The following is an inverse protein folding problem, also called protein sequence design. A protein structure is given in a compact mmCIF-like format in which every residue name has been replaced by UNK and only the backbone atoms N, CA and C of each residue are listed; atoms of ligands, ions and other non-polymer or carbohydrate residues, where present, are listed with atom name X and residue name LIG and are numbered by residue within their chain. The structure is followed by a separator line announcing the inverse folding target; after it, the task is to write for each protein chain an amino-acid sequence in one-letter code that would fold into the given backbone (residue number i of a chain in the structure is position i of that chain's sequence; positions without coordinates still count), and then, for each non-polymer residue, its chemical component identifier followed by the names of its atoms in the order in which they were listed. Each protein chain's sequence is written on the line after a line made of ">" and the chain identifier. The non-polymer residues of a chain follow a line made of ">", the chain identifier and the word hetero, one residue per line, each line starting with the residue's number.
data_IF_327358041213
#
_entry.id   IF_327358041213
#
_cell.length_a   1.000
_cell.length_b   1.000
_cell.length_c   1.000
_cell.angle_alpha   90.00
_cell.angle_beta   90.00
_cell.angle_gamma   90.00
#
_symmetry.space_group_name_H-M   'P 1'
#
loop_
_entity.id
_entity.type
_entity.pdbx_description
1 polymer ?
#
# COMPACT_ATOMS: atom_id res chain seq x y z
N UNK A 1 -37.26 -27.64 -5.57
CA UNK A 1 -36.35 -28.28 -4.75
C UNK A 1 -35.90 -26.96 -4.31
N UNK A 2 -36.18 -27.05 -3.30
CA UNK A 2 -35.55 -25.35 -2.34
C UNK A 2 -34.34 -25.79 -1.46
N UNK A 3 -32.79 -25.29 -2.14
CA UNK A 3 -31.59 -25.28 -1.87
C UNK A 3 -31.51 -24.43 -0.72
N UNK A 4 -31.47 -25.25 0.75
CA UNK A 4 -31.29 -24.35 1.69
C UNK A 4 -29.65 -23.85 1.69
N UNK A 5 -29.21 -22.61 1.95
CA UNK A 5 -27.79 -21.86 1.99
C UNK A 5 -27.93 -21.43 3.40
N UNK A 6 -27.37 -22.70 4.01
CA UNK A 6 -27.23 -22.39 5.24
C UNK A 6 -25.97 -23.65 6.01
N UNK A 7 -24.94 -24.23 4.93
CA UNK A 7 -23.97 -24.69 5.54
C UNK A 7 -22.94 -24.56 4.50
N UNK A 8 -22.20 -23.44 4.49
CA UNK A 8 -20.80 -23.30 4.01
C UNK A 8 -20.17 -21.32 4.54
N UNK A 9 -20.64 -21.51 5.53
CA UNK A 9 -20.01 -20.01 6.38
C UNK A 9 -18.43 -19.76 6.78
N UNK A 10 -17.70 -20.47 5.49
CA UNK A 10 -16.51 -20.09 5.71
C UNK A 10 -15.79 -18.86 4.99
N UNK A 11 -16.21 -18.30 4.43
CA UNK A 11 -15.60 -17.40 3.30
C UNK A 11 -15.64 -15.85 3.31
N UNK A 12 -14.67 -15.48 4.43
CA UNK A 12 -14.75 -13.84 5.34
C UNK A 12 -14.13 -13.11 4.09
N UNK A 13 -15.26 -12.33 3.56
CA UNK A 13 -14.92 -11.46 2.63
C UNK A 13 -14.36 -10.36 3.01
N UNK A 14 -14.12 -10.36 4.17
CA UNK A 14 -14.08 -8.48 4.57
C UNK A 14 -12.44 -8.30 4.84
N UNK A 15 -12.39 -7.00 3.97
CA UNK A 15 -10.60 -6.92 3.82
C UNK A 15 -10.58 -5.93 5.38
N UNK A 16 -9.75 -6.64 6.24
CA UNK A 16 -9.09 -5.70 7.21
C UNK A 16 -7.75 -5.25 6.93
N UNK A 17 -7.95 -3.61 6.43
CA UNK A 17 -7.06 -2.51 6.74
C UNK A 17 -6.72 -1.77 7.81
N UNK A 18 -5.97 -2.36 8.57
CA UNK A 18 -5.45 -1.55 9.36
C UNK A 18 -4.05 -0.24 9.19
N UNK A 19 -4.40 1.00 9.55
CA UNK A 19 -3.24 2.10 9.24
C UNK A 19 -2.76 2.72 10.45
N UNK A 20 -1.33 3.40 10.37
CA UNK A 20 -0.71 3.67 11.26
C UNK A 20 0.13 4.54 10.72
N UNK A 21 -0.23 6.08 11.16
CA UNK A 21 0.66 6.91 10.70
C UNK A 21 1.17 7.94 11.60
N UNK A 22 2.59 8.53 11.63
CA UNK A 22 2.89 9.34 12.61
C UNK A 22 3.82 10.32 11.48
N UNK A 23 4.49 11.26 12.30
CA UNK A 23 5.35 12.61 11.41
C UNK A 23 5.45 13.54 12.92
N UNK A 24 6.65 14.17 12.38
CA UNK A 24 7.20 15.14 13.12
C UNK A 24 7.51 16.07 12.22
N UNK A 25 7.68 17.57 12.37
CA UNK A 25 8.23 18.71 11.76
C UNK A 25 8.50 19.34 12.69
N UNK A 26 9.65 20.31 12.30
CA UNK A 26 10.21 21.28 13.03
C UNK A 26 10.07 22.72 12.28
N UNK A 27 10.23 23.82 13.15
CA UNK A 27 9.68 24.71 12.65
C UNK A 27 11.02 25.25 11.45
N UNK A 28 12.23 25.11 11.48
CA UNK A 28 13.04 25.22 10.47
C UNK A 28 12.83 24.60 9.03
N UNK A 29 11.65 23.55 9.10
CA UNK A 29 10.77 22.55 7.81
C UNK A 29 11.26 21.32 7.48
N UNK A 30 12.01 20.62 8.04
CA UNK A 30 12.70 19.50 8.35
C UNK A 30 11.18 18.75 8.82
N UNK A 31 10.85 17.08 8.35
CA UNK A 31 9.96 16.25 8.70
C UNK A 31 10.02 14.90 8.16
N UNK A 32 9.79 14.33 8.88
CA UNK A 32 10.24 12.67 8.75
C UNK A 32 8.78 12.66 9.22
N UNK A 33 8.29 11.74 8.53
CA UNK A 33 7.03 10.43 8.19
C UNK A 33 7.11 9.32 8.31
N UNK A 34 6.35 8.43 9.02
CA UNK A 34 5.98 6.94 8.72
C UNK A 34 5.19 6.35 8.73
N UNK A 35 4.38 5.53 8.08
CA UNK A 35 3.51 4.82 7.55
C UNK A 35 3.39 3.56 7.56
N UNK A 36 2.23 2.46 7.86
CA UNK A 36 2.45 1.12 8.02
C UNK A 36 1.05 0.81 7.60
N UNK A 37 1.01 0.74 6.21
CA UNK A 37 -0.35 -0.36 5.90
C UNK A 37 -0.67 -1.59 5.86
N UNK A 38 -1.15 -2.26 6.40
CA UNK A 38 -1.50 -3.95 6.33
C UNK A 38 -3.10 -4.39 5.88
N UNK A 39 -2.64 -5.29 4.94
CA UNK A 39 -4.04 -5.58 4.23
C UNK A 39 -4.50 -7.19 4.23
N UNK A 40 -5.59 -7.52 4.72
CA UNK A 40 -5.70 -8.96 5.18
C UNK A 40 -6.60 -9.30 4.20
N UNK A 41 -7.07 -10.00 3.17
CA UNK A 41 -8.18 -10.44 2.62
C UNK A 41 -8.31 -11.83 1.53
N UNK A 42 -9.21 -12.23 1.05
CA UNK A 42 -9.59 -13.55 0.60
C UNK A 42 -10.18 -12.94 -0.60
N UNK A 43 -10.29 -13.64 -1.84
CA UNK A 43 -9.86 -13.37 -2.86
C UNK A 43 -11.87 -14.10 -3.34
N UNK A 44 -12.71 -13.95 -3.90
CA UNK A 44 -14.23 -14.65 -4.05
C UNK A 44 -13.88 -15.93 -4.66
N UNK A 45 -14.23 -16.87 -4.52
CA UNK A 45 -14.76 -18.02 -5.08
C UNK A 45 -14.73 -18.32 -7.08
N UNK A 46 -14.25 -18.31 -7.41
CA UNK A 46 -14.04 -18.92 -8.94
C UNK A 46 -15.19 -20.18 -8.32
N UNK A 47 -16.24 -20.53 -9.60
CA UNK A 47 -16.73 -21.91 -9.59
C UNK A 47 -16.22 -22.83 -9.68
N UNK A 48 -16.39 -24.83 -9.49
CA UNK A 48 -15.80 -25.78 -9.49
C UNK A 48 -15.65 -26.37 -10.65
N UNK A 49 -16.47 -25.50 -11.68
CA UNK A 49 -16.41 -26.39 -13.37
C UNK A 49 -15.65 -25.53 -14.01
N UNK A 50 -14.64 -24.20 -13.81
CA UNK A 50 -13.59 -23.44 -14.42
C UNK A 50 -12.06 -24.22 -13.97
N UNK A 51 -11.96 -24.57 -14.61
CA UNK A 51 -10.04 -24.91 -14.84
C UNK A 51 -9.45 -23.50 -14.41
N UNK A 52 -8.56 -23.85 -13.34
CA UNK A 52 -8.05 -22.41 -12.38
C UNK A 52 -8.67 -21.07 -12.24
N UNK A 53 -10.07 -21.06 -12.00
CA UNK A 53 -10.74 -20.03 -11.61
C UNK A 53 -11.97 -21.14 -10.25
N UNK A 54 -11.24 -20.84 -8.88
CA UNK A 54 -11.84 -21.17 -7.92
C UNK A 54 -11.32 -21.29 -6.98
N UNK A 55 -9.42 -21.22 -6.70
CA UNK A 55 -8.51 -21.22 -5.84
C UNK A 55 -9.24 -19.67 -4.53
N UNK A 56 -9.40 -20.30 -3.45
CA UNK A 56 -9.28 -19.47 -2.48
C UNK A 56 -8.18 -18.76 -2.07
N UNK A 57 -7.72 -17.77 -2.32
CA UNK A 57 -6.46 -17.20 -2.74
C UNK A 57 -6.68 -15.70 -1.23
N UNK A 58 -5.99 -16.35 -0.26
CA UNK A 58 -5.68 -15.54 1.30
C UNK A 58 -4.16 -15.26 0.80
N UNK A 59 -4.58 -13.77 0.85
CA UNK A 59 -3.59 -13.15 1.27
C UNK A 59 -3.45 -11.52 1.85
N UNK A 60 -2.26 -11.56 2.40
CA UNK A 60 -1.76 -10.38 3.19
C UNK A 60 -0.61 -9.62 2.42
N UNK A 61 -1.29 -7.97 2.62
CA UNK A 61 0.12 -7.26 2.29
C UNK A 61 0.39 -6.43 3.22
N UNK A 62 1.70 -6.11 3.38
CA UNK A 62 1.78 -4.96 4.47
C UNK A 62 2.96 -3.95 3.76
N UNK A 63 2.74 -2.68 3.54
CA UNK A 63 3.72 -1.81 3.36
C UNK A 63 4.26 -1.13 4.47
N UNK A 64 5.41 -1.01 4.35
CA UNK A 64 6.35 -0.16 5.71
C UNK A 64 6.61 1.30 4.60
N UNK A 65 6.23 2.70 4.73
CA UNK A 65 7.07 3.81 3.99
C UNK A 65 7.39 5.32 5.25
N UNK A 66 8.69 5.24 4.95
CA UNK A 66 9.21 6.30 5.67
C UNK A 66 9.79 7.60 4.42
N UNK A 67 9.65 8.93 5.01
CA UNK A 67 9.54 9.73 4.06
C UNK A 67 9.96 10.91 4.90
N UNK A 68 11.54 11.24 4.48
CA UNK A 68 12.73 12.46 5.25
C UNK A 68 12.14 13.08 3.90
N UNK A 69 12.19 14.89 4.76
CA UNK A 69 12.00 16.06 3.80
C UNK A 69 12.26 17.03 4.74
N UNK A 70 12.03 18.33 3.79
CA UNK A 70 12.69 19.96 3.71
C UNK A 70 11.90 20.60 3.07
N UNK A 71 11.07 21.40 4.04
CA UNK A 71 10.09 22.67 3.53
C UNK A 71 11.18 23.52 3.08
N UNK A 72 11.45 24.52 2.34
CA UNK A 72 12.01 26.03 2.03
C UNK A 72 11.49 26.95 1.96
N UNK A 73 11.15 27.25 3.49
CA UNK A 73 10.16 28.90 3.24
C UNK A 73 8.34 28.57 2.33
N UNK A 74 8.11 27.21 2.81
CA UNK A 74 6.72 27.12 2.19
C UNK A 74 6.87 26.86 0.23
N UNK A 75 8.25 27.57 -0.45
CA UNK A 75 8.25 28.01 -1.27
C UNK A 75 8.73 26.49 -2.26
N UNK A 76 9.52 25.27 -1.58
CA UNK A 76 10.01 24.08 -2.14
C UNK A 76 10.25 23.18 -1.07
N UNK A 77 9.40 22.03 -1.34
CA UNK A 77 9.71 20.81 -0.97
C UNK A 77 10.58 19.97 -1.46
N UNK A 78 11.37 19.58 -0.88
CA UNK A 78 12.52 18.42 -1.54
C UNK A 78 11.89 16.95 -0.11
N UNK A 79 11.54 16.16 -1.15
CA UNK A 79 11.59 14.47 0.07
C UNK A 79 12.30 13.26 -0.48
N UNK A 80 13.29 12.73 -0.04
CA UNK A 80 13.18 11.42 -0.01
C UNK A 80 12.09 10.21 0.68
N UNK A 81 12.00 9.30 -0.12
CA UNK A 81 11.18 8.09 0.39
C UNK A 81 11.66 6.61 0.04
N UNK A 82 11.49 6.11 1.35
CA UNK A 82 11.76 4.54 1.10
C UNK A 82 10.16 3.67 1.48
N UNK A 83 10.24 2.86 0.60
CA UNK A 83 8.87 2.16 1.23
C UNK A 83 9.43 0.56 0.85
N UNK A 84 8.78 -0.76 1.75
CA UNK A 84 8.75 -1.72 1.52
C UNK A 84 7.30 -2.47 1.53
N UNK A 85 7.13 -3.40 0.44
CA UNK A 85 5.87 -3.64 0.20
C UNK A 85 6.34 -5.12 0.18
N UNK A 86 5.62 -5.89 0.96
CA UNK A 86 5.24 -7.42 1.39
C UNK A 86 3.95 -7.92 1.21
N UNK A 87 3.62 -8.53 0.05
CA UNK A 87 2.89 -9.89 -0.21
C UNK A 87 2.87 -10.79 -0.39
N UNK A 88 1.90 -11.92 0.22
CA UNK A 88 2.39 -13.28 0.80
C UNK A 88 1.02 -13.93 0.63
N UNK A 89 1.27 -15.13 -0.04
CA UNK A 89 0.01 -16.03 0.01
C UNK A 89 -0.19 -16.95 0.88
N UNK A 90 -1.17 -17.20 1.55
CA UNK A 90 -1.62 -18.28 2.53
C UNK A 90 -1.64 -19.51 1.97
N UNK A 91 -1.69 -19.75 0.46
CA UNK A 91 -1.68 -21.55 0.32
C UNK A 91 -0.24 -21.57 -0.89
N UNK A 92 0.18 -22.59 0.00
CA UNK A 92 1.29 -23.69 -0.58
C UNK A 92 1.43 -23.18 -2.17
N UNK A 93 0.09 -23.67 -3.05
CA UNK A 93 0.16 -23.42 -4.57
C UNK A 93 0.18 -21.95 -5.19
N UNK A 94 0.08 -20.86 -4.39
CA UNK A 94 0.25 -19.49 -4.81
C UNK A 94 1.11 -19.00 -4.09
N UNK A 95 2.18 -19.60 -3.59
CA UNK A 95 3.87 -18.96 -2.69
C UNK A 95 4.17 -18.74 -3.70
N UNK A 96 4.36 -18.78 -4.74
CA UNK A 96 5.76 -18.72 -6.18
C UNK A 96 5.35 -17.34 -6.51
N UNK A 97 3.94 -16.39 -5.75
CA UNK A 97 3.49 -15.26 -6.38
C UNK A 97 3.95 -13.85 -5.35
N UNK A 98 4.88 -14.75 -3.92
CA UNK A 98 5.19 -13.67 -2.85
C UNK A 98 6.11 -13.00 -3.45
N UNK A 99 6.34 -11.86 -3.14
CA UNK A 99 7.10 -10.86 -3.44
C UNK A 99 7.63 -9.98 -2.00
N UNK A 100 8.31 -9.21 -2.16
CA UNK A 100 9.06 -8.44 -1.82
C UNK A 100 9.95 -7.35 -2.47
N UNK A 101 9.48 -6.31 -2.27
CA UNK A 101 9.63 -5.08 -3.43
C UNK A 101 10.15 -3.82 -2.54
N UNK A 102 11.39 -3.36 -2.85
CA UNK A 102 11.82 -2.17 -2.29
C UNK A 102 11.71 -1.42 -3.19
N UNK A 103 11.01 0.53 -2.77
CA UNK A 103 10.92 1.41 -3.73
C UNK A 103 11.63 2.42 -3.21
N UNK A 104 12.04 3.04 -3.67
CA UNK A 104 13.08 4.10 -3.48
C UNK A 104 12.52 5.53 -4.05
N UNK A 105 11.98 6.62 -3.35
CA UNK A 105 11.67 7.68 -4.51
C UNK A 105 12.40 9.17 -4.08
N UNK A 106 12.25 10.13 -4.60
CA UNK A 106 12.70 11.43 -4.56
C UNK A 106 11.47 12.17 -5.22
N UNK A 107 11.18 12.97 -4.53
CA UNK A 107 10.44 14.26 -4.92
C UNK A 107 10.87 15.77 -4.85
N UNK A 108 10.06 16.71 -5.38
CA UNK A 108 10.13 17.87 -5.54
C UNK A 108 9.07 18.53 -5.25
N UNK A 109 8.54 19.36 -4.95
CA UNK A 109 7.31 19.99 -5.08
C UNK A 109 7.91 21.72 -4.63
N UNK A 110 7.39 22.67 -5.82
CA UNK A 110 7.26 23.99 -6.04
C UNK A 110 6.07 24.81 -5.95
N UNK A 111 5.80 25.30 -5.21
CA UNK A 111 4.74 26.24 -4.96
C UNK A 111 4.98 27.28 -5.81
N UNK A 112 4.03 28.04 -6.90
CA UNK A 112 4.44 29.53 -7.85
C UNK A 112 4.24 30.60 -6.95
N UNK A 113 4.54 31.32 -6.76
CA UNK A 113 4.57 32.32 -6.56
C UNK A 113 2.87 33.29 -6.86
N UNK A 114 2.63 33.93 -5.47
CA UNK A 114 1.30 34.68 -5.81
C UNK A 114 -0.11 33.83 -6.80
N UNK A 115 0.40 32.22 -6.72
CA UNK A 115 -0.58 31.90 -7.28
C UNK A 115 -1.56 30.62 -6.29
N UNK A 116 -1.72 29.61 -6.56
CA UNK A 116 -2.68 28.91 -5.69
C UNK A 116 -2.39 27.36 -6.66
N UNK A 117 -1.30 27.47 -7.72
CA UNK A 117 -0.65 26.48 -8.55
C UNK A 117 0.58 25.80 -7.98
N UNK A 118 1.01 24.83 -7.74
CA UNK A 118 1.97 23.95 -7.78
C UNK A 118 2.60 22.60 -8.87
N UNK A 119 3.99 22.99 -8.87
CA UNK A 119 4.31 21.90 -9.91
C UNK A 119 5.15 20.89 -8.95
N UNK A 120 4.86 19.26 -9.32
CA UNK A 120 5.56 18.24 -8.63
C UNK A 120 6.07 17.60 -9.46
N UNK A 121 7.50 17.27 -9.13
CA UNK A 121 7.45 16.02 -9.90
C UNK A 121 8.35 14.68 -9.10
N UNK A 122 8.53 13.75 -8.96
CA UNK A 122 8.72 12.41 -8.84
C UNK A 122 9.52 11.85 -9.43
N UNK A 123 10.51 11.04 -8.92
CA UNK A 123 11.32 9.76 -9.38
C UNK A 123 11.05 8.83 -8.94
N UNK A 124 10.60 7.40 -9.08
CA UNK A 124 10.25 6.53 -8.00
C UNK A 124 10.93 4.69 -8.99
N UNK A 125 11.45 4.62 -7.91
CA UNK A 125 12.16 3.11 -8.48
C UNK A 125 11.75 1.78 -7.95
N UNK A 126 11.49 0.73 -8.42
CA UNK A 126 11.65 -0.49 -7.79
C UNK A 126 12.32 -0.78 -7.94
N UNK A 127 12.94 -1.99 -6.85
CA UNK A 127 13.91 -3.23 -7.05
C UNK A 127 13.44 -4.36 -6.42
#
# INVERSE_FOLDING_TARGET
>A
DVVLYSQNSGNNYQAHNPYLSFGIKTPKGVYLKGEEEYLNTEDPYGSENQYNLGVKTSRWNNQAKLVLGYDFAKRYGVEGSYENVMQRFAQETDQWQNRTDHRYGASLLYNLPGEKTSAFLQYRQTK
#
